data_IF_780955040082
#
_entry.id   IF_780955040082
#
_cell.length_a   1.000
_cell.length_b   1.000
_cell.length_c   1.000
_cell.angle_alpha   90.00
_cell.angle_beta   90.00
_cell.angle_gamma   90.00
#
_symmetry.space_group_name_H-M   'P 1'
#
loop_
_entity.id
_entity.type
_entity.pdbx_description
1 polymer ?
#
# COMPACT_ATOMS: atom_id res chain seq x y z
N UNK A 1 15.90 26.81 -3.34
CA UNK A 1 15.81 26.59 -2.27
C UNK A 1 14.11 25.80 -1.77
N UNK A 2 13.92 25.82 -3.37
CA UNK A 2 12.49 24.95 -3.18
C UNK A 2 12.20 23.40 -3.36
N UNK A 3 13.44 22.41 -3.99
CA UNK A 3 13.34 21.20 -4.20
C UNK A 3 12.91 20.19 -3.14
N UNK A 4 13.80 20.92 -2.11
CA UNK A 4 14.31 19.87 -0.57
C UNK A 4 12.89 19.99 0.07
N UNK A 5 11.91 21.02 0.39
CA UNK A 5 10.74 20.73 1.10
C UNK A 5 9.42 19.63 -0.02
N UNK A 6 9.63 20.16 -0.57
CA UNK A 6 8.78 19.22 -1.75
C UNK A 6 9.03 17.58 -1.74
N UNK A 7 10.30 17.63 -2.17
CA UNK A 7 10.72 15.74 -1.70
C UNK A 7 10.34 15.57 -0.35
N UNK A 8 11.11 16.36 0.61
CA UNK A 8 10.49 15.31 2.19
C UNK A 8 8.59 15.71 2.36
N UNK A 9 7.95 16.58 1.91
CA UNK A 9 6.55 15.97 2.05
C UNK A 9 6.05 15.07 1.53
N UNK A 10 6.75 14.91 0.05
CA UNK A 10 6.19 13.63 -0.68
C UNK A 10 6.60 12.09 0.23
N UNK A 11 7.94 12.02 0.82
CA UNK A 11 8.46 11.36 1.70
C UNK A 11 7.07 10.93 2.59
N UNK A 12 6.88 12.21 3.38
CA UNK A 12 6.10 12.42 4.43
C UNK A 12 4.68 11.70 4.03
N UNK A 13 4.07 12.11 3.27
CA UNK A 13 2.64 11.89 2.51
C UNK A 13 2.76 10.22 2.29
N UNK A 14 3.70 9.77 1.69
CA UNK A 14 3.88 8.67 1.66
C UNK A 14 3.68 7.32 2.76
N UNK A 15 4.80 7.68 3.86
CA UNK A 15 5.04 7.10 4.89
C UNK A 15 3.16 6.67 5.54
N UNK A 16 2.86 8.12 5.73
CA UNK A 16 1.61 8.23 6.29
C UNK A 16 0.51 8.04 5.82
N UNK A 17 0.22 7.63 4.25
CA UNK A 17 -0.47 6.86 3.41
C UNK A 17 -0.32 5.28 3.76
N UNK A 18 0.94 4.87 3.70
CA UNK A 18 1.49 3.46 4.17
C UNK A 18 0.85 3.10 5.87
N UNK A 19 1.06 3.82 6.67
CA UNK A 19 0.54 3.80 7.76
C UNK A 19 -0.87 3.62 8.37
N UNK A 20 -1.41 4.40 7.52
CA UNK A 20 -2.95 4.53 7.37
C UNK A 20 -3.98 3.29 6.75
N UNK A 21 -3.02 3.18 5.72
CA UNK A 21 -3.77 1.83 4.85
C UNK A 21 -3.71 0.87 6.14
N UNK A 22 -1.98 0.36 6.51
CA UNK A 22 -1.91 -0.86 7.47
C UNK A 22 -2.66 -0.58 8.43
N UNK A 23 -3.30 0.27 9.25
CA UNK A 23 -4.10 0.54 10.34
C UNK A 23 -5.35 -0.14 9.67
N UNK A 24 -5.79 0.61 8.97
CA UNK A 24 -7.29 0.46 8.66
C UNK A 24 -7.74 -1.26 8.05
N UNK A 25 -6.26 -1.64 7.58
CA UNK A 25 -6.13 -3.17 7.05
C UNK A 25 -6.37 -4.18 8.44
N UNK A 26 -5.67 -3.65 9.53
CA UNK A 26 -5.39 -4.26 10.92
C UNK A 26 -6.99 -4.19 11.52
N UNK A 27 -7.21 -3.07 11.54
CA UNK A 27 -8.78 -2.65 12.36
C UNK A 27 -9.76 -3.58 11.75
N UNK A 28 -10.04 -3.66 9.94
CA UNK A 28 -11.06 -4.55 9.53
C UNK A 28 -10.58 -5.80 9.78
N UNK A 29 -9.50 -6.50 10.04
CA UNK A 29 -9.54 -7.92 10.09
C UNK A 29 -9.55 -8.03 11.82
N UNK A 30 -9.42 -7.00 12.64
CA UNK A 30 -9.73 -6.99 14.00
C UNK A 30 -11.15 -7.23 13.91
N UNK A 31 -12.15 -6.18 13.26
CA UNK A 31 -13.51 -6.56 13.66
C UNK A 31 -14.61 -7.61 12.62
N UNK A 32 -12.97 -8.47 12.58
CA UNK A 32 -13.98 -9.49 11.85
C UNK A 32 -13.68 -11.07 12.75
N UNK A 33 -12.67 -10.84 13.60
CA UNK A 33 -12.28 -11.98 14.66
C UNK A 33 -13.50 -12.25 15.07
N UNK A 34 -14.34 -12.07 15.33
CA UNK A 34 -16.05 -12.56 15.95
C UNK A 34 -16.91 -13.43 15.43
N UNK A 35 -16.40 -13.45 13.79
CA UNK A 35 -17.07 -14.23 12.71
C UNK A 35 -16.40 -15.66 12.61
N UNK A 36 -16.73 -16.42 13.15
CA UNK A 36 -16.08 -17.97 12.64
C UNK A 36 -16.00 -18.25 11.50
N UNK A 37 -16.86 -17.91 10.58
CA UNK A 37 -16.83 -18.39 9.55
C UNK A 37 -15.84 -17.33 8.12
N UNK A 38 -15.59 -16.40 8.90
CA UNK A 38 -14.56 -15.29 8.19
C UNK A 38 -13.21 -14.96 8.92
N UNK A 39 -13.27 -16.04 9.76
CA UNK A 39 -11.84 -16.03 10.81
C UNK A 39 -10.73 -15.99 9.94
N UNK A 40 -10.52 -16.82 8.93
CA UNK A 40 -9.45 -16.51 7.96
C UNK A 40 -9.01 -15.56 7.27
N UNK A 41 -10.21 -14.74 6.98
CA UNK A 41 -10.05 -13.20 6.08
C UNK A 41 -9.62 -12.50 6.71
N UNK A 42 -10.05 -12.75 8.83
CA UNK A 42 -9.27 -11.87 9.51
C UNK A 42 -7.82 -11.47 9.48
N UNK A 43 -7.63 -13.61 9.83
CA UNK A 43 -5.88 -13.27 10.35
C UNK A 43 -5.23 -13.18 8.68
N UNK A 44 -5.66 -13.15 7.22
CA UNK A 44 -4.81 -12.36 6.44
C UNK A 44 -5.08 -10.90 5.84
N UNK A 45 -5.88 -10.26 6.49
CA UNK A 45 -6.32 -8.99 6.61
C UNK A 45 -4.87 -8.43 8.00
N UNK A 46 -4.99 -8.77 9.09
CA UNK A 46 -4.23 -8.63 10.17
C UNK A 46 -2.93 -8.92 9.74
N UNK A 47 -2.22 -10.06 9.17
CA UNK A 47 -0.94 -10.32 8.71
C UNK A 47 -0.44 -9.44 7.77
N UNK A 48 -1.18 -9.38 6.32
CA UNK A 48 -0.93 -8.40 5.45
C UNK A 48 -0.80 -6.94 5.84
N UNK A 49 -1.97 -6.28 7.00
CA UNK A 49 -1.38 -5.04 7.23
C UNK A 49 -0.24 -5.11 8.34
N UNK A 50 -0.11 -5.81 8.52
CA UNK A 50 1.44 -5.85 9.67
C UNK A 50 2.71 -5.88 8.79
N UNK A 51 2.11 -6.73 7.71
CA UNK A 51 3.36 -6.60 6.14
C UNK A 51 3.52 -5.36 5.73
N UNK A 52 2.58 -4.95 5.57
CA UNK A 52 2.64 -3.31 4.89
C UNK A 52 3.16 -2.29 6.33
N UNK A 53 2.88 -2.48 7.31
CA UNK A 53 3.69 -1.84 8.57
C UNK A 53 5.06 -2.14 8.39
N UNK A 54 5.09 -3.33 8.38
CA UNK A 54 6.91 -3.26 8.41
C UNK A 54 7.85 -3.31 6.90
N UNK A 55 6.61 -3.36 5.91
CA UNK A 55 7.56 -3.15 4.84
C UNK A 55 7.45 -1.52 5.01
N UNK A 56 6.91 -0.23 5.26
CA UNK A 56 7.00 0.97 6.07
C UNK A 56 8.49 1.16 7.06
N UNK A 57 7.99 0.87 7.76
CA UNK A 57 9.54 0.91 9.23
C UNK A 57 10.73 0.09 7.92
N UNK A 58 10.82 -1.02 7.16
CA UNK A 58 11.67 -1.70 6.90
C UNK A 58 12.40 -1.18 5.26
N UNK A 59 11.14 0.02 4.70
CA UNK A 59 11.27 0.84 3.05
C UNK A 59 13.35 0.90 3.34
N UNK A 60 14.01 1.47 4.23
CA UNK A 60 14.94 2.25 4.06
C UNK A 60 16.63 1.00 4.31
N UNK A 61 16.20 -0.13 4.88
CA UNK A 61 16.60 -1.32 4.63
C UNK A 61 16.18 -2.21 3.22
N UNK A 62 15.43 -2.33 3.26
CA UNK A 62 14.80 -2.78 1.64
C UNK A 62 14.98 -1.84 0.33
N UNK A 63 15.16 -0.46 0.33
CA UNK A 63 15.56 0.29 -0.68
C UNK A 63 16.89 0.15 -1.38
N UNK A 64 17.88 -0.53 -0.86
CA UNK A 64 18.90 -0.97 -1.05
C UNK A 64 19.16 -2.44 -1.15
N UNK A 65 18.20 -3.27 -1.26
CA UNK A 65 18.45 -4.75 -2.01
C UNK A 65 17.17 -4.67 -3.03
N UNK A 66 16.49 -4.27 -3.21
CA UNK A 66 15.22 -3.96 -4.33
C UNK A 66 15.37 -3.31 -5.01
N UNK A 67 15.74 -2.99 -6.23
CA UNK A 67 15.51 -1.33 -6.86
C UNK A 67 13.76 -0.64 -6.90
N UNK A 68 12.97 -1.76 -7.12
CA UNK A 68 11.38 -1.50 -7.15
C UNK A 68 10.83 -1.79 -5.67
N UNK A 69 11.69 -1.72 -4.70
CA UNK A 69 10.25 -1.82 -3.81
C UNK A 69 9.13 -1.26 -3.22
N UNK A 70 8.89 0.35 -3.54
CA UNK A 70 8.20 0.63 -3.80
C UNK A 70 6.75 0.60 -4.71
N UNK A 71 6.89 0.38 -5.87
CA UNK A 71 6.40 -0.19 -6.65
C UNK A 71 5.84 -1.28 -6.37
N UNK A 72 6.14 -2.68 -5.58
CA UNK A 72 5.59 -3.75 -5.21
C UNK A 72 4.68 -3.07 -3.98
N UNK A 73 5.23 -2.55 -2.90
CA UNK A 73 3.76 -2.02 -1.67
C UNK A 73 2.88 -1.11 -2.86
N UNK A 74 3.08 -0.53 -3.40
CA UNK A 74 1.29 -0.12 -3.73
C UNK A 74 1.18 -0.83 -5.03
N UNK A 75 1.61 -2.21 -5.30
CA UNK A 75 0.42 -3.08 -5.90
C UNK A 75 -0.22 -4.08 -4.66
N UNK A 76 0.65 -4.70 -3.66
CA UNK A 76 0.19 -5.38 -2.73
C UNK A 76 -1.06 -4.15 -1.91
N UNK A 77 -1.05 -2.76 -1.60
CA UNK A 77 -1.68 -1.72 -1.19
C UNK A 77 -2.81 -2.54 -1.90
N UNK A 78 -3.04 -1.54 -3.10
CA UNK A 78 -4.00 -2.01 -4.19
C UNK A 78 -4.74 -3.63 -4.13
N UNK A 79 -4.33 -4.39 -4.37
CA UNK A 79 -4.44 -5.72 -4.10
C UNK A 79 -5.40 -5.87 -2.99
N UNK A 80 -4.66 -5.02 -1.63
CA UNK A 80 -5.67 -5.43 -0.51
C UNK A 80 -6.68 -4.93 -0.47
N UNK A 81 -6.72 -3.35 -1.04
CA UNK A 81 -7.75 -2.37 -0.74
C UNK A 81 -9.21 -3.00 -1.71
N UNK A 82 -8.73 -3.32 -2.99
CA UNK A 82 -9.52 -4.09 -3.83
C UNK A 82 -10.40 -5.14 -3.18
N UNK A 83 -9.14 -6.16 -2.08
CA UNK A 83 -10.63 -6.67 -1.74
C UNK A 83 -11.10 -6.18 -0.56
N UNK A 84 -10.77 -5.52 0.52
CA UNK A 84 -11.62 -4.62 1.25
C UNK A 84 -12.94 -4.72 0.54
N UNK A 85 -12.77 -3.23 -0.50
CA UNK A 85 -13.91 -3.16 -1.19
C UNK A 85 -14.81 -3.96 -1.26
N UNK A 86 -14.27 -5.38 -2.18
CA UNK A 86 -15.30 -6.50 -2.56
C UNK A 86 -16.13 -6.74 -1.24
N UNK A 87 -14.94 -6.77 -0.12
CA UNK A 87 -15.61 -7.45 1.11
C UNK A 87 -16.81 -6.55 1.60
N UNK A 88 -17.05 -5.36 1.43
CA UNK A 88 -17.53 -4.51 1.89
C UNK A 88 -19.07 -4.66 0.89
N UNK A 89 -19.39 -4.94 -0.51
CA UNK A 89 -20.04 -5.00 -1.34
C UNK A 89 -21.31 -6.52 -0.62
N UNK A 90 -19.68 -7.51 -0.40
CA UNK A 90 -20.59 -8.67 -0.03
C UNK A 90 -21.12 -8.34 1.70
N UNK A 91 -20.89 -7.70 2.28
CA UNK A 91 -21.30 -7.05 3.70
C UNK A 91 -22.32 -6.03 3.04
N UNK A 92 -22.89 -5.99 1.96
CA UNK A 92 -24.04 -4.84 1.79
C UNK A 92 -23.78 -3.43 1.92
N UNK A 93 -22.46 -2.94 1.79
CA UNK A 93 -22.32 -1.74 2.71
C UNK A 93 -22.61 -0.69 0.92
N UNK A 94 -23.22 0.15 0.82
CA UNK A 94 -23.41 1.50 0.05
C UNK A 94 -21.98 2.46 0.17
N UNK A 95 -21.89 2.62 -0.65
CA UNK A 95 -20.94 3.69 -0.52
C UNK A 95 -19.31 3.24 -0.55
N UNK A 96 -19.17 2.93 1.08
CA UNK A 96 -17.76 2.11 1.09
C UNK A 96 -16.94 1.58 -0.32
N UNK A 97 -17.58 0.60 -0.86
CA UNK A 97 -17.44 0.30 -1.69
C UNK A 97 -16.05 0.60 -2.59
N UNK A 98 -16.93 2.13 -3.10
CA UNK A 98 -16.64 2.67 -4.60
C UNK A 98 -15.22 3.61 -3.65
N UNK A 99 -15.62 3.99 -2.96
CA UNK A 99 -14.04 4.58 -2.35
C UNK A 99 -12.71 3.54 -2.35
N UNK A 100 -12.94 2.33 -1.67
CA UNK A 100 -12.01 1.37 -1.42
C UNK A 100 -11.45 1.18 -3.27
N UNK A 101 -12.25 0.78 -3.94
CA UNK A 101 -12.02 0.64 -5.85
C UNK A 101 -11.33 1.67 -5.98
N UNK A 102 -11.84 3.18 -5.79
CA UNK A 102 -10.95 4.19 -5.93
C UNK A 102 -9.73 4.64 -5.49
N UNK A 103 -9.66 4.45 -4.40
CA UNK A 103 -8.26 4.31 -3.68
C UNK A 103 -7.56 3.21 -4.19
N UNK A 104 -7.86 1.29 -4.49
CA UNK A 104 -7.16 0.51 -5.22
C UNK A 104 -6.65 1.14 -7.01
N UNK A 105 -7.27 1.86 -7.67
CA UNK A 105 -7.03 2.48 -8.55
C UNK A 105 -6.02 3.86 -8.64
N UNK A 106 -6.02 4.35 -7.60
CA UNK A 106 -4.95 5.62 -7.37
C UNK A 106 -4.14 4.75 -6.97
N UNK A 107 -3.53 4.04 -6.06
CA UNK A 107 -2.94 2.62 -5.91
C UNK A 107 -1.80 2.17 -7.25
N UNK A 108 -2.57 1.63 -7.52
CA UNK A 108 -2.65 1.10 -9.01
C UNK A 108 -1.50 2.40 -9.71
N UNK A 109 -2.48 3.31 -10.49
CA UNK A 109 -1.49 4.47 -10.95
C UNK A 109 -0.34 4.85 -10.32
N UNK A 110 0.04 5.12 -8.85
CA UNK A 110 1.35 5.15 -8.08
C UNK A 110 2.23 4.31 -8.50
N UNK A 111 1.82 2.92 -8.74
CA UNK A 111 2.65 1.97 -9.11
C UNK A 111 2.98 1.97 -10.22
N UNK A 112 2.19 2.68 -11.61
CA UNK A 112 2.68 2.53 -12.51
C UNK A 112 3.60 3.37 -12.73
N UNK A 113 3.15 4.64 -12.37
CA UNK A 113 4.31 6.28 -12.64
C UNK A 113 5.73 5.63 -11.91
N UNK A 114 5.57 4.99 -10.25
CA UNK A 114 7.05 4.34 -10.18
C UNK A 114 7.37 3.76 -10.97
N UNK A 115 6.80 2.86 -11.66
CA UNK A 115 7.51 1.60 -12.50
C UNK A 115 8.04 2.27 -13.71
N UNK A 116 7.47 3.11 -14.19
CA UNK A 116 7.92 4.46 -15.60
C UNK A 116 8.68 4.81 -15.32
N UNK A 117 8.72 5.78 -14.09
CA UNK A 117 10.07 6.56 -13.89
C UNK A 117 11.24 5.80 -13.07
N UNK A 118 11.45 4.82 -12.81
CA UNK A 118 12.22 3.71 -12.22
C UNK A 118 13.68 3.32 -13.44
N UNK A 119 12.96 3.41 -14.72
CA UNK A 119 13.47 2.84 -15.93
C UNK A 119 14.61 3.88 -16.69
N UNK A 120 14.22 5.38 -16.33
CA UNK A 120 15.29 6.36 -16.51
C UNK A 120 16.20 6.68 -15.64
N UNK A 121 16.74 6.17 -14.41
CA UNK A 121 17.79 5.90 -13.68
C UNK A 121 18.50 4.73 -13.93
N UNK A 122 18.16 3.46 -14.53
CA UNK A 122 19.54 2.81 -14.69
C UNK A 122 20.06 2.75 -15.68
N UNK A 123 20.32 3.71 -16.44
CA UNK A 123 21.57 3.90 -17.22
C UNK A 123 22.47 4.95 -17.38
N UNK A 124 23.06 5.05 -15.99
CA UNK A 124 23.42 6.35 -15.69
C UNK A 124 24.53 5.93 -14.09
N UNK A 125 24.66 4.29 -14.19
CA UNK A 125 25.59 3.75 -13.47
C UNK A 125 26.49 2.96 -13.77
N UNK A 126 26.34 2.74 -14.67
CA UNK A 126 27.44 1.48 -15.58
C UNK A 126 28.63 2.30 -16.57
N UNK A 127 28.76 3.87 -16.44
CA UNK A 127 29.89 4.25 -16.69
C UNK A 127 30.43 5.23 -15.44
N UNK A 128 30.92 4.88 -14.14
CA UNK A 128 32.00 5.39 -13.15
C UNK A 128 32.78 4.06 -12.99
#
# INVERSE_FOLDING_TARGET
MSTDARTQRLHFLENVSHYLTAFVVIMKGVAKLENPDKLAFSIFFIIVGILIALGTLFHHKFEHLIKNFKAYVFLLESIVIALVGYLYLKEGKQGLPYVCFFASLAFLISMVVHFVKGRGKSHAQETK
#
